data_IF_096858199552
#
_entry.id   IF_096858199552
#
_cell.length_a   1.000
_cell.length_b   1.000
_cell.length_c   1.000
_cell.angle_alpha   90.00
_cell.angle_beta   90.00
_cell.angle_gamma   90.00
#
_symmetry.space_group_name_H-M   'P 1'
#
loop_
_entity.id
_entity.type
_entity.pdbx_description
1 polymer ?
#
# COMPACT_ATOMS: atom_id res chain seq x y z
N UNK A 1 27.18 -14.27 -14.65
CA UNK A 1 25.79 -14.48 -13.31
C UNK A 1 25.92 -14.68 -12.83
N UNK A 2 26.84 -14.79 -11.59
CA UNK A 2 26.97 -14.85 -10.08
C UNK A 2 27.24 -13.08 -9.66
N UNK A 3 27.45 -12.02 -10.21
CA UNK A 3 27.38 -10.72 -9.86
C UNK A 3 26.11 -10.19 -9.79
N UNK A 4 25.14 -11.11 -10.38
CA UNK A 4 23.85 -10.66 -10.40
C UNK A 4 23.04 -10.90 -9.25
N UNK A 5 23.42 -12.36 -8.62
CA UNK A 5 22.72 -12.30 -7.32
C UNK A 5 23.42 -11.89 -6.39
N UNK A 6 24.72 -11.63 -6.32
CA UNK A 6 25.57 -10.42 -4.91
C UNK A 6 24.66 -8.96 -5.27
N UNK A 7 24.10 -8.16 -6.15
CA UNK A 7 23.77 -7.25 -6.14
C UNK A 7 22.25 -7.41 -5.77
N UNK A 8 21.28 -8.27 -5.97
CA UNK A 8 20.18 -8.72 -5.75
C UNK A 8 20.13 -8.84 -3.79
N UNK A 9 21.14 -9.17 -3.53
CA UNK A 9 20.88 -8.94 -2.21
C UNK A 9 20.98 -8.08 -1.45
N UNK A 10 21.06 -6.77 -2.29
CA UNK A 10 21.37 -5.15 -1.78
C UNK A 10 19.81 -4.92 -1.54
N UNK A 11 20.09 -4.00 -0.47
CA UNK A 11 18.82 -3.35 -0.42
C UNK A 11 17.90 -1.91 -1.12
N UNK A 12 17.08 -2.11 -1.73
CA UNK A 12 16.43 -0.80 -2.76
C UNK A 12 15.33 -0.20 -2.02
N UNK A 13 14.71 1.03 -2.41
CA UNK A 13 13.20 1.65 -1.88
C UNK A 13 12.78 1.44 -3.56
N UNK A 14 11.50 0.75 -3.47
CA UNK A 14 10.78 0.51 -5.06
C UNK A 14 9.12 1.31 -4.76
N UNK A 15 8.71 1.96 -5.95
CA UNK A 15 7.46 2.18 -5.54
C UNK A 15 6.56 1.26 -6.59
N UNK A 16 5.33 1.00 -5.69
CA UNK A 16 4.75 -0.14 -6.21
C UNK A 16 3.11 0.31 -6.25
N UNK A 17 1.91 -0.25 -6.91
CA UNK A 17 1.13 0.09 -7.19
C UNK A 17 -0.05 -0.84 -6.41
N UNK A 18 -0.82 -0.22 -5.32
CA UNK A 18 -1.26 -1.55 -4.23
C UNK A 18 -2.39 -0.96 -4.21
N UNK A 19 -3.66 -1.13 -4.85
CA UNK A 19 -5.27 -1.87 -4.44
C UNK A 19 -5.73 -1.07 -3.30
N UNK A 20 -6.63 -0.20 -3.30
CA UNK A 20 -7.43 0.11 -1.96
C UNK A 20 -8.61 -0.64 -2.04
N UNK A 21 -8.63 -1.14 -0.69
CA UNK A 21 -9.96 -1.76 -0.32
C UNK A 21 -10.74 -0.83 0.47
N UNK A 22 -11.40 -0.37 -0.02
CA UNK A 22 -11.98 0.40 1.22
C UNK A 22 -13.69 -0.44 1.81
N UNK A 23 -13.56 0.17 3.22
CA UNK A 23 -14.32 -1.06 4.16
C UNK A 23 -14.98 0.14 4.54
N UNK A 24 -16.46 -0.51 5.34
CA UNK A 24 -17.48 0.40 6.45
C UNK A 24 -17.39 1.91 5.73
N UNK A 25 -17.95 1.97 4.40
CA UNK A 25 -18.87 2.94 3.34
C UNK A 25 -19.99 3.67 4.27
N UNK A 26 -20.05 5.01 5.14
CA UNK A 26 -21.44 5.39 5.20
C UNK A 26 -22.31 5.43 4.73
N UNK A 27 -23.73 4.87 4.77
CA UNK A 27 -24.76 4.71 4.74
C UNK A 27 -25.39 6.00 3.76
N UNK A 28 -24.97 7.06 4.10
CA UNK A 28 -25.18 8.48 4.15
C UNK A 28 -24.84 9.41 3.45
N UNK A 29 -23.17 8.66 2.73
CA UNK A 29 -22.48 9.72 2.31
C UNK A 29 -22.27 8.69 1.01
N UNK A 30 -23.04 8.52 0.14
CA UNK A 30 -22.65 7.97 -0.96
C UNK A 30 -21.71 8.79 -1.65
N UNK A 31 -20.66 8.56 -1.43
CA UNK A 31 -19.76 9.96 -1.71
C UNK A 31 -19.40 9.96 -3.12
N UNK A 32 -19.31 11.07 -3.48
CA UNK A 32 -19.96 11.62 -4.46
C UNK A 32 -17.99 11.74 -5.17
N UNK A 33 -16.93 11.53 -4.38
CA UNK A 33 -15.75 11.37 -4.89
C UNK A 33 -15.27 9.85 -5.02
N UNK A 34 -14.98 9.27 -6.16
CA UNK A 34 -14.39 7.73 -6.08
C UNK A 34 -13.06 7.59 -5.19
N UNK A 35 -13.28 7.07 -3.85
CA UNK A 35 -11.76 6.58 -3.33
C UNK A 35 -10.82 5.98 -4.36
N UNK A 36 -9.31 6.87 -4.38
CA UNK A 36 -8.66 6.36 -5.39
C UNK A 36 -8.67 4.45 -5.28
N UNK A 37 -8.82 3.87 -6.45
CA UNK A 37 -8.65 2.46 -6.00
C UNK A 37 -7.18 2.02 -6.32
N UNK A 38 -5.97 2.70 -6.52
CA UNK A 38 -4.86 2.43 -5.90
C UNK A 38 -4.07 3.61 -5.66
N UNK A 39 -3.29 3.18 -4.84
CA UNK A 39 -1.75 3.91 -3.67
C UNK A 39 -0.30 3.54 -4.53
N UNK A 40 0.26 4.65 -5.32
CA UNK A 40 1.69 4.21 -5.39
C UNK A 40 2.54 4.34 -3.90
N UNK A 41 2.85 2.65 -3.45
CA UNK A 41 3.22 2.52 -2.16
C UNK A 41 5.32 2.60 -2.33
N UNK A 42 5.75 3.14 -1.38
CA UNK A 42 7.32 2.66 -1.47
C UNK A 42 7.10 1.28 -0.26
N UNK A 43 8.27 0.58 -1.04
CA UNK A 43 8.55 -0.48 -0.25
C UNK A 43 9.33 -0.49 -0.11
N UNK A 44 10.43 -1.43 0.55
CA UNK A 44 11.98 -1.75 0.84
C UNK A 44 12.21 -3.08 0.84
N UNK A 45 13.22 -3.86 0.12
CA UNK A 45 14.03 -4.85 0.52
C UNK A 45 14.91 -5.28 -0.14
N UNK A 46 15.31 -6.38 -0.08
CA UNK A 46 16.19 -7.16 -0.94
C UNK A 46 15.61 -7.04 -2.58
N UNK A 47 16.84 -6.70 -3.60
CA UNK A 47 16.08 -6.64 -4.91
C UNK A 47 15.46 -7.95 -5.48
N UNK A 48 15.74 -8.93 -5.10
CA UNK A 48 14.60 -10.09 -6.04
C UNK A 48 13.76 -10.53 -5.16
N UNK A 49 13.69 -9.99 -3.57
CA UNK A 49 12.50 -9.60 -3.42
C UNK A 49 11.39 -9.01 -3.65
N UNK A 50 11.83 -7.80 -3.93
CA UNK A 50 11.13 -6.74 -4.57
C UNK A 50 11.02 -7.19 -5.97
N UNK A 51 11.52 -7.40 -6.77
CA UNK A 51 11.36 -8.33 -7.94
C UNK A 51 10.36 -9.46 -8.08
N UNK A 52 10.42 -10.20 -7.40
CA UNK A 52 9.23 -11.41 -6.78
C UNK A 52 7.66 -10.55 -6.73
N UNK A 53 8.01 -9.34 -5.67
CA UNK A 53 6.94 -8.73 -5.51
C UNK A 53 6.20 -8.14 -6.96
N UNK A 54 7.08 -7.77 -7.71
CA UNK A 54 6.38 -7.16 -8.91
C UNK A 54 5.55 -7.69 -9.90
N UNK A 55 6.68 -9.18 -9.99
CA UNK A 55 6.05 -10.48 -10.64
C UNK A 55 4.78 -11.09 -9.74
N UNK A 56 4.64 -11.28 -8.71
CA UNK A 56 3.28 -11.97 -7.98
C UNK A 56 2.19 -11.23 -7.50
N UNK A 57 2.62 -9.59 -7.13
CA UNK A 57 1.14 -9.22 -6.59
C UNK A 57 0.43 -9.08 -7.55
N UNK A 58 -0.03 -9.60 -8.67
CA UNK A 58 -1.35 -9.56 -9.54
C UNK A 58 -1.76 -10.76 -8.91
N UNK A 59 -1.38 -11.94 -8.52
CA UNK A 59 -2.02 -12.76 -7.68
C UNK A 59 -2.77 -13.45 -7.11
N UNK A 60 -2.03 -12.56 -5.55
CA UNK A 60 -2.71 -12.78 -4.62
C UNK A 60 -3.54 -11.53 -3.91
N UNK A 61 -4.67 -12.01 -3.62
CA UNK A 61 -6.08 -11.42 -2.95
C UNK A 61 -5.47 -10.36 -1.81
N UNK A 62 -4.13 -10.84 -1.16
CA UNK A 62 -3.92 -9.94 0.35
C UNK A 62 -2.67 -9.02 -0.11
N UNK A 63 -2.28 -8.71 -0.94
CA UNK A 63 -1.22 -7.76 -1.04
C UNK A 63 -2.30 -6.31 -1.03
N UNK A 64 -2.96 -5.67 -0.57
CA UNK A 64 -3.49 -4.46 -0.78
C UNK A 64 -3.85 -3.52 0.53
N UNK A 65 -3.97 -2.05 0.09
CA UNK A 65 -4.06 -1.49 1.64
C UNK A 65 -5.64 -1.30 1.79
N UNK A 66 -5.83 -1.27 3.28
CA UNK A 66 -7.23 -1.02 3.77
C UNK A 66 -7.80 0.33 3.99
N UNK A 67 -8.62 1.27 3.37
CA UNK A 67 -8.92 2.23 4.26
C UNK A 67 -10.70 2.15 5.11
N UNK A 68 -10.82 2.54 6.25
CA UNK A 68 -11.78 2.06 7.33
C UNK A 68 -12.53 3.09 7.49
N UNK A 69 -13.36 3.69 6.49
CA UNK A 69 -14.44 5.30 6.14
C UNK A 69 -14.73 5.02 7.39
N UNK A 70 -15.51 4.12 8.22
CA UNK A 70 -16.05 4.92 9.16
C UNK A 70 -15.48 5.68 10.51
N UNK A 71 -14.24 5.21 10.72
CA UNK A 71 -13.00 6.12 11.32
C UNK A 71 -12.77 7.37 10.75
N UNK A 72 -13.16 7.45 9.46
CA UNK A 72 -12.95 9.34 8.87
C UNK A 72 -13.52 9.70 8.38
N UNK A 73 -14.63 8.87 8.68
CA UNK A 73 -16.32 10.40 8.28
C UNK A 73 -16.27 11.36 9.33
N UNK A 74 -15.05 11.87 9.82
CA UNK A 74 -15.30 12.95 10.80
C UNK A 74 -14.07 14.35 9.76
N UNK A 75 -13.08 13.77 9.23
CA UNK A 75 -11.95 14.50 8.13
C UNK A 75 -12.13 14.90 6.88
N UNK A 76 -12.35 16.06 6.56
CA UNK A 76 -12.59 16.67 5.28
C UNK A 76 -11.50 16.08 4.19
N UNK A 77 -10.30 15.95 4.61
CA UNK A 77 -8.94 15.71 4.35
C UNK A 77 -8.01 14.69 5.15
N UNK A 78 -8.16 13.39 5.02
CA UNK A 78 -7.42 12.69 5.16
C UNK A 78 -6.15 12.03 4.58
N UNK A 79 -5.09 12.31 5.19
CA UNK A 79 -3.89 12.11 5.27
C UNK A 79 -3.13 10.51 5.45
N UNK A 80 -3.18 9.88 4.29
CA UNK A 80 -2.81 8.32 4.14
C UNK A 80 -1.39 8.05 5.04
N UNK A 81 -0.46 8.68 4.97
CA UNK A 81 1.12 8.19 5.64
C UNK A 81 0.58 8.46 7.30
N UNK A 82 0.06 9.49 7.99
CA UNK A 82 -0.81 9.44 9.40
C UNK A 82 -1.50 8.47 9.68
N UNK A 83 -2.36 7.88 8.87
CA UNK A 83 -2.96 7.16 9.33
C UNK A 83 -2.70 5.72 9.10
N UNK A 84 -1.63 5.20 8.18
CA UNK A 84 -1.04 4.03 8.03
C UNK A 84 -0.09 4.28 9.52
N UNK A 85 0.76 5.03 9.56
CA UNK A 85 1.38 5.33 10.93
C UNK A 85 0.71 4.35 12.30
N UNK A 86 -0.61 5.27 12.45
CA UNK A 86 -1.42 4.72 13.37
C UNK A 86 -2.07 3.23 13.14
N UNK A 87 -2.36 2.63 12.39
CA UNK A 87 -2.89 1.33 11.60
C UNK A 87 -1.88 0.36 10.88
N UNK A 88 -0.71 0.47 10.63
CA UNK A 88 0.49 0.02 9.94
C UNK A 88 -0.21 -1.60 9.56
N UNK A 89 -1.28 -2.41 10.35
CA UNK A 89 -1.92 -3.72 10.09
C UNK A 89 -3.04 -3.62 9.09
N UNK A 90 -3.03 -2.79 8.84
CA UNK A 90 -3.87 -2.11 7.25
C UNK A 90 -3.58 -2.01 6.05
N UNK A 91 -1.87 -2.35 6.22
CA UNK A 91 -1.16 -2.40 4.90
C UNK A 91 -1.15 -3.89 5.21
N UNK A 92 -1.58 -4.54 3.74
CA UNK A 92 -1.26 -6.16 4.02
C UNK A 92 -0.39 -6.64 3.11
N UNK A 93 0.66 -6.78 3.58
CA UNK A 93 1.71 -7.55 2.44
C UNK A 93 2.07 -9.07 2.96
N UNK A 94 1.81 -9.89 2.55
CA UNK A 94 2.54 -11.27 2.82
C UNK A 94 3.38 -11.44 3.05
N UNK A 95 4.17 -12.46 4.50
CA UNK A 95 5.45 -12.43 4.56
C UNK A 95 6.53 -12.88 3.89
N UNK A 96 5.80 -13.67 3.33
CA UNK A 96 6.45 -14.40 2.22
C UNK A 96 7.45 -13.47 0.85
N UNK A 97 6.61 -12.04 0.87
CA UNK A 97 7.41 -11.30 -0.04
C UNK A 97 8.81 -10.89 0.37
N UNK A 98 8.88 -10.84 1.85
CA UNK A 98 10.28 -10.19 2.36
C UNK A 98 10.47 -9.08 1.86
N UNK A 99 9.52 -7.94 2.10
CA UNK A 99 9.50 -6.41 1.83
C UNK A 99 8.27 -5.64 2.61
N UNK A 100 9.30 -4.54 3.13
CA UNK A 100 8.76 -4.04 4.21
C UNK A 100 7.98 -2.45 3.50
N UNK A 101 6.79 -2.47 3.89
CA UNK A 101 5.95 -1.04 4.28
C UNK A 101 7.08 0.26 4.42
N UNK A 102 7.00 1.51 3.57
CA UNK A 102 7.62 2.54 4.10
C UNK A 102 6.82 3.69 4.05
N UNK A 103 6.41 4.24 2.69
CA UNK A 103 5.30 5.00 3.20
C UNK A 103 4.31 5.24 1.60
N UNK A 104 3.18 5.76 1.68
CA UNK A 104 2.61 6.01 0.20
C UNK A 104 3.28 7.35 -0.10
N UNK A 105 3.49 6.94 -1.27
CA UNK A 105 4.07 8.45 -2.08
C UNK A 105 2.57 9.00 -2.84
N UNK A 106 1.83 8.23 -3.35
CA UNK A 106 0.79 8.89 -3.83
C UNK A 106 -0.69 8.20 -3.96
N UNK A 107 -1.77 8.70 -3.49
CA UNK A 107 -2.28 10.36 -3.21
C UNK A 107 -1.50 10.13 -1.75
N UNK A 108 -1.45 11.51 -1.70
CA UNK A 108 -0.84 11.47 -0.54
C UNK A 108 -1.95 12.00 0.87
N UNK A 109 -3.17 12.35 0.25
CA UNK A 109 -4.76 12.55 1.17
C UNK A 109 -5.38 11.98 0.02
N UNK A 110 -6.64 11.84 0.81
CA UNK A 110 -8.22 11.25 0.30
C UNK A 110 -9.14 12.73 0.53
N UNK A 111 -9.50 13.04 0.02
CA UNK A 111 -10.83 14.01 0.33
C UNK A 111 -12.03 13.21 0.10
N UNK A 112 -12.96 13.45 1.57
CA UNK A 112 -14.13 12.34 1.68
C UNK A 112 -15.30 13.18 2.21
#
# INVERSE_FOLDING_TARGET
MLWLFVVSENEYLFTIEMPIEARNLPARHALTEEVPKYAKVRLRGAGRALFKTIILKKFISDFKIVLDLERISEEYDFILNDYFERYPQKVVIPSNFEVDYVEIVYPNAIHI
#
